data_IF_116922962093
#
_entry.id   IF_116922962093
#
_cell.length_a   1.000
_cell.length_b   1.000
_cell.length_c   1.000
_cell.angle_alpha   90.00
_cell.angle_beta   90.00
_cell.angle_gamma   90.00
#
_symmetry.space_group_name_H-M   'P 1'
#
loop_
_entity.id
_entity.type
_entity.pdbx_description
1 polymer ?
#
# COMPACT_ATOMS: atom_id res chain seq x y z
N UNK A 1 -26.69 35.95 15.81
CA UNK A 1 -26.18 35.07 16.98
C UNK A 1 -27.59 34.82 17.47
N UNK A 2 -28.53 33.56 17.20
CA UNK A 2 -29.30 33.32 17.59
C UNK A 2 -29.11 32.35 18.99
N UNK A 3 -29.34 32.75 19.82
CA UNK A 3 -29.43 31.88 21.19
C UNK A 3 -30.15 30.72 21.33
N UNK A 4 -29.22 29.79 21.12
CA UNK A 4 -29.74 28.22 21.02
C UNK A 4 -30.07 27.90 21.85
N UNK A 5 -31.18 27.75 22.30
CA UNK A 5 -32.29 27.40 23.16
C UNK A 5 -31.75 25.59 23.84
N UNK A 6 -31.27 25.70 25.28
CA UNK A 6 -30.59 24.48 25.59
C UNK A 6 -31.55 24.16 26.22
N UNK A 7 -31.72 22.58 26.05
CA UNK A 7 -32.89 21.63 27.31
C UNK A 7 -32.60 21.79 28.57
N UNK A 8 -33.51 22.45 29.27
CA UNK A 8 -33.58 22.51 30.70
C UNK A 8 -33.64 21.26 31.95
N UNK A 9 -34.83 20.49 31.19
CA UNK A 9 -35.03 19.51 32.10
C UNK A 9 -35.14 17.90 30.96
N UNK A 10 -35.49 17.42 31.87
CA UNK A 10 -35.23 16.16 31.19
C UNK A 10 -36.65 15.31 30.24
N UNK A 11 -38.00 16.43 30.26
CA UNK A 11 -39.23 16.43 29.33
C UNK A 11 -38.77 16.81 28.05
N UNK A 12 -37.62 17.98 28.41
CA UNK A 12 -37.81 18.36 26.90
C UNK A 12 -36.93 18.01 26.41
N UNK A 13 -35.60 17.23 26.55
CA UNK A 13 -34.97 16.12 26.04
C UNK A 13 -35.61 14.76 25.42
N UNK A 14 -36.53 14.19 26.28
CA UNK A 14 -37.78 12.66 26.14
C UNK A 14 -38.23 13.86 24.60
N UNK A 15 -39.14 14.51 24.55
CA UNK A 15 -39.39 15.60 23.37
C UNK A 15 -38.86 15.71 22.23
N UNK A 16 -37.62 16.26 22.25
CA UNK A 16 -36.55 16.35 21.49
C UNK A 16 -36.05 15.19 20.97
N UNK A 17 -36.18 14.08 21.68
CA UNK A 17 -35.36 12.93 20.76
C UNK A 17 -36.67 11.98 20.05
N UNK A 18 -38.07 12.28 20.91
CA UNK A 18 -39.53 11.50 20.33
C UNK A 18 -39.51 12.26 19.24
N UNK A 19 -39.56 13.51 19.02
CA UNK A 19 -39.28 14.39 17.00
C UNK A 19 -37.93 14.37 16.58
N UNK A 20 -36.75 13.56 16.61
CA UNK A 20 -36.29 12.75 15.59
C UNK A 20 -36.46 11.78 14.69
N UNK A 21 -36.18 12.20 13.16
CA UNK A 21 -36.29 10.95 12.31
C UNK A 21 -36.02 9.51 12.49
N UNK A 22 -36.56 8.73 11.82
CA UNK A 22 -36.36 7.19 12.54
C UNK A 22 -34.64 6.42 12.47
N UNK A 23 -34.56 5.51 13.16
CA UNK A 23 -32.82 5.48 13.16
C UNK A 23 -32.80 4.92 11.62
N UNK A 24 -33.20 4.54 10.92
CA UNK A 24 -32.85 4.21 9.43
C UNK A 24 -33.00 5.25 8.89
N UNK A 25 -33.90 6.82 9.13
CA UNK A 25 -32.62 8.03 8.29
C UNK A 25 -32.08 8.36 8.59
N UNK A 26 -31.25 8.69 6.93
CA UNK A 26 -29.76 9.48 7.34
C UNK A 26 -29.38 11.06 7.98
N UNK A 27 -30.84 11.48 8.19
CA UNK A 27 -30.52 12.82 9.38
C UNK A 27 -30.10 12.05 10.49
N UNK A 28 -30.65 11.36 11.00
CA UNK A 28 -31.10 10.69 12.97
C UNK A 28 -29.71 10.91 13.13
N UNK A 29 -28.14 10.40 12.84
CA UNK A 29 -27.28 10.69 13.79
C UNK A 29 -27.47 12.28 14.02
N UNK A 30 -27.39 13.28 12.80
CA UNK A 30 -26.98 14.97 13.15
C UNK A 30 -27.93 14.98 13.84
N UNK A 31 -29.12 15.03 14.30
CA UNK A 31 -30.18 14.93 15.19
C UNK A 31 -29.67 14.74 16.64
N UNK A 32 -29.74 14.03 16.60
CA UNK A 32 -29.08 13.20 18.11
C UNK A 32 -27.50 14.23 18.37
N UNK A 33 -26.57 14.50 17.37
CA UNK A 33 -25.90 15.63 17.67
C UNK A 33 -25.88 16.77 18.34
N UNK A 34 -27.42 17.51 17.41
CA UNK A 34 -28.00 18.95 17.82
C UNK A 34 -28.54 18.50 19.36
N UNK A 35 -29.58 17.26 19.53
CA UNK A 35 -29.54 17.00 21.04
C UNK A 35 -28.67 16.68 21.61
N UNK A 36 -27.51 16.48 21.77
CA UNK A 36 -26.37 16.17 22.69
C UNK A 36 -25.79 17.86 23.18
N UNK A 37 -25.88 18.54 21.48
CA UNK A 37 -25.11 20.12 22.04
C UNK A 37 -25.95 21.19 22.71
N UNK A 38 -27.06 21.04 22.64
CA UNK A 38 -28.09 21.12 23.30
C UNK A 38 -28.63 20.96 24.72
N UNK A 39 -28.03 20.07 25.27
CA UNK A 39 -28.37 19.50 26.42
C UNK A 39 -27.53 19.40 27.53
N UNK A 40 -27.95 20.34 28.40
CA UNK A 40 -26.94 20.12 30.03
C UNK A 40 -27.07 19.12 30.61
N UNK A 41 -25.70 18.49 30.65
CA UNK A 41 -25.17 17.56 31.32
C UNK A 41 -25.73 15.98 30.67
N UNK A 42 -25.42 16.09 29.57
CA UNK A 42 -26.03 15.39 28.06
C UNK A 42 -26.18 13.80 28.54
N UNK A 43 -24.55 13.65 29.54
CA UNK A 43 -25.23 11.90 29.57
C UNK A 43 -25.30 11.38 30.90
N UNK A 44 -25.73 12.35 32.17
CA UNK A 44 -26.44 12.11 33.06
C UNK A 44 -28.08 12.08 32.40
N UNK A 45 -28.69 12.77 31.85
CA UNK A 45 -30.11 13.10 31.11
C UNK A 45 -29.78 11.63 30.24
N UNK A 46 -29.12 11.45 29.31
CA UNK A 46 -29.79 10.19 28.33
C UNK A 46 -29.41 8.78 29.13
N UNK A 47 -28.66 8.45 30.18
CA UNK A 47 -28.19 7.74 30.92
C UNK A 47 -29.83 7.24 31.51
N UNK A 48 -30.28 7.94 32.20
CA UNK A 48 -31.75 8.66 33.13
C UNK A 48 -32.49 7.71 32.17
N UNK A 49 -32.87 8.38 31.03
CA UNK A 49 -33.89 8.17 29.51
C UNK A 49 -33.56 6.43 29.71
N UNK A 50 -32.33 6.03 29.01
CA UNK A 50 -32.37 4.83 28.71
C UNK A 50 -32.35 3.65 29.96
N UNK A 51 -32.07 4.12 30.88
CA UNK A 51 -32.53 3.26 32.63
C UNK A 51 -34.40 3.21 32.33
N UNK A 52 -34.84 3.76 31.71
CA UNK A 52 -36.46 4.42 32.51
C UNK A 52 -36.95 3.25 31.35
N UNK A 53 -37.47 2.01 32.06
CA UNK A 53 -38.80 1.06 31.26
C UNK A 53 -39.91 1.79 31.04
N UNK A 54 -40.27 3.02 31.67
CA UNK A 54 -41.42 3.38 31.11
C UNK A 54 -41.33 4.27 29.72
N UNK A 55 -40.05 4.67 29.49
CA UNK A 55 -39.91 5.27 28.46
C UNK A 55 -39.64 4.65 26.98
N UNK A 56 -40.64 5.27 25.63
CA UNK A 56 -40.39 4.22 24.48
C UNK A 56 -39.19 3.60 24.52
N UNK A 57 -39.26 2.61 23.80
CA UNK A 57 -38.10 1.83 23.15
C UNK A 57 -36.75 2.57 21.93
N UNK A 58 -37.80 3.50 21.23
CA UNK A 58 -37.25 4.24 20.18
C UNK A 58 -36.22 5.72 20.68
N UNK A 59 -36.73 5.93 22.12
CA UNK A 59 -36.78 7.11 22.61
C UNK A 59 -35.17 6.85 23.41
N UNK A 60 -35.62 5.50 24.38
CA UNK A 60 -34.12 5.18 24.76
C UNK A 60 -32.84 4.03 23.90
N UNK A 61 -33.53 4.38 22.91
CA UNK A 61 -32.28 3.71 21.80
C UNK A 61 -31.60 4.67 21.62
N UNK A 62 -32.45 6.02 20.94
CA UNK A 62 -31.59 7.23 20.45
C UNK A 62 -30.85 8.12 22.18
N UNK A 63 -31.42 7.69 23.28
CA UNK A 63 -30.60 8.33 24.50
C UNK A 63 -29.48 7.17 24.49
N UNK A 64 -29.46 5.97 24.15
CA UNK A 64 -28.11 4.66 24.02
C UNK A 64 -26.86 5.47 23.42
N UNK A 65 -27.50 5.65 21.66
CA UNK A 65 -26.88 6.26 20.79
C UNK A 65 -26.05 7.60 21.20
N UNK A 66 -26.75 8.34 21.60
CA UNK A 66 -26.11 9.50 21.91
C UNK A 66 -25.43 9.28 23.15
N UNK A 67 -25.54 8.73 24.24
CA UNK A 67 -24.23 8.10 25.30
C UNK A 67 -22.68 7.32 24.30
N UNK A 68 -23.33 6.41 23.78
CA UNK A 68 -21.90 5.84 22.98
C UNK A 68 -21.13 6.85 22.27
N UNK A 69 -22.18 7.35 21.08
CA UNK A 69 -21.29 8.72 20.37
C UNK A 69 -20.34 9.85 20.99
N UNK A 70 -20.85 9.85 22.73
CA UNK A 70 -20.07 11.08 23.17
C UNK A 70 -18.66 9.89 23.85
N UNK A 71 -18.97 8.71 24.28
CA UNK A 71 -18.11 8.40 24.72
C UNK A 71 -16.73 8.00 24.06
N UNK A 72 -17.42 7.31 22.55
CA UNK A 72 -16.60 7.19 21.58
C UNK A 72 -15.51 8.38 21.19
N UNK A 73 -16.55 9.53 21.32
CA UNK A 73 -15.68 10.82 20.99
C UNK A 73 -14.68 11.67 21.99
N UNK A 74 -15.09 10.50 23.47
CA UNK A 74 -14.16 10.96 24.71
C UNK A 74 -12.89 10.52 24.98
N UNK A 75 -13.07 8.88 23.84
CA UNK A 75 -11.66 8.14 23.68
C UNK A 75 -12.25 7.09 25.43
N UNK A 76 -13.51 7.17 25.94
CA UNK A 76 -13.98 6.54 26.94
C UNK A 76 -14.32 4.77 26.95
N UNK A 77 -13.25 4.57 25.89
CA UNK A 77 -14.07 2.95 25.27
C UNK A 77 -14.14 1.82 26.50
N UNK A 78 -13.61 1.82 28.03
CA UNK A 78 -14.40 1.15 28.69
C UNK A 78 -15.59 1.10 29.17
N UNK A 79 -15.77 2.46 29.27
CA UNK A 79 -17.64 3.06 29.43
C UNK A 79 -18.61 2.53 28.17
N UNK A 80 -17.87 2.77 27.42
CA UNK A 80 -18.53 2.10 25.90
C UNK A 80 -18.88 0.71 25.85
N UNK A 81 -17.70 -0.27 26.21
CA UNK A 81 -18.16 -1.67 26.00
C UNK A 81 -18.98 -1.75 27.28
N UNK A 82 -18.50 -1.42 28.45
CA UNK A 82 -20.02 -1.50 29.49
C UNK A 82 -21.17 -1.26 29.48
N UNK A 83 -21.19 -0.11 28.37
CA UNK A 83 -22.68 0.06 28.06
C UNK A 83 -23.72 -0.53 26.96
N UNK A 84 -22.73 -0.74 26.06
CA UNK A 84 -23.19 -1.16 24.76
C UNK A 84 -23.11 -3.09 25.24
N UNK A 85 -22.34 -3.65 25.83
CA UNK A 85 -22.27 -4.70 26.16
C UNK A 85 -24.22 -4.69 27.34
N UNK A 86 -24.44 -4.00 28.42
CA UNK A 86 -25.53 -4.11 29.34
C UNK A 86 -27.00 -3.81 28.70
N UNK A 87 -27.13 -3.29 26.97
CA UNK A 87 -28.40 -2.83 26.42
C UNK A 87 -28.21 -3.99 25.13
N UNK A 88 -27.15 -5.16 24.83
CA UNK A 88 -27.52 -6.03 23.92
C UNK A 88 -28.38 -6.25 23.42
N UNK A 89 -28.81 -6.92 24.61
CA UNK A 89 -30.04 -8.19 25.08
C UNK A 89 -31.54 -7.41 24.58
N UNK A 90 -31.17 -5.97 24.75
CA UNK A 90 -32.21 -4.91 24.48
C UNK A 90 -32.91 -4.42 23.13
N UNK A 91 -31.35 -3.91 22.78
CA UNK A 91 -31.61 -3.12 21.36
C UNK A 91 -30.52 -3.91 20.33
N UNK A 92 -29.98 -5.39 20.40
CA UNK A 92 -28.92 -5.73 19.63
C UNK A 92 -29.11 -6.18 18.71
N UNK A 93 -31.09 -5.89 17.90
CA UNK A 93 -31.56 -5.86 16.88
C UNK A 93 -31.58 -4.82 16.06
N UNK A 94 -31.07 -3.75 16.84
CA UNK A 94 -31.41 -2.01 15.66
C UNK A 94 -30.10 -1.90 15.01
N UNK A 95 -30.65 -1.63 13.56
CA UNK A 95 -29.47 -1.04 12.37
C UNK A 95 -28.01 -0.67 12.79
N UNK A 96 -27.92 0.62 13.30
CA UNK A 96 -27.07 0.94 14.42
C UNK A 96 -25.86 0.11 15.32
N UNK A 97 -26.53 -0.92 15.99
CA UNK A 97 -26.24 -1.51 16.76
C UNK A 97 -24.51 -2.14 16.24
N UNK A 98 -24.68 -2.96 14.96
CA UNK A 98 -23.88 -3.75 14.14
C UNK A 98 -22.77 -2.64 14.47
N UNK A 99 -23.02 -1.41 14.16
CA UNK A 99 -22.12 -0.16 14.09
C UNK A 99 -20.89 -0.28 15.52
N UNK A 100 -21.58 -0.56 16.68
CA UNK A 100 -21.57 -0.38 18.33
C UNK A 100 -20.45 -1.65 18.32
N UNK A 101 -20.89 -2.91 17.72
CA UNK A 101 -20.24 -4.50 17.33
C UNK A 101 -18.65 -4.43 17.04
N UNK A 102 -19.05 -3.45 15.92
CA UNK A 102 -17.86 -3.43 15.00
C UNK A 102 -16.67 -2.41 15.87
N UNK A 103 -17.39 -1.33 16.76
CA UNK A 103 -15.97 -0.88 17.64
C UNK A 103 -15.82 -1.45 18.58
N UNK A 104 -16.89 -2.34 19.46
CA UNK A 104 -15.89 -3.43 20.73
C UNK A 104 -14.95 -4.69 19.88
N UNK A 105 -14.65 -5.29 18.65
CA UNK A 105 -14.33 -6.00 18.68
C UNK A 105 -12.80 -5.19 17.65
N UNK A 106 -12.95 -4.33 16.86
CA UNK A 106 -11.86 -3.36 17.10
C UNK A 106 -11.00 -3.26 17.91
N UNK A 107 -11.50 -2.86 19.22
CA UNK A 107 -10.79 -2.51 20.64
C UNK A 107 -9.84 -3.76 20.88
N UNK A 108 -10.23 -4.79 20.72
CA UNK A 108 -9.78 -6.32 20.70
C UNK A 108 -8.32 -6.15 19.93
N UNK A 109 -8.58 -5.96 18.73
CA UNK A 109 -6.95 -5.51 17.82
C UNK A 109 -6.28 -6.43 16.97
N UNK A 110 -6.84 -7.61 17.57
CA UNK A 110 -6.09 -8.80 16.79
C UNK A 110 -6.97 -8.17 15.52
N UNK A 111 -6.16 -9.25 14.22
CA UNK A 111 -6.58 -9.25 12.77
C UNK A 111 -8.07 -10.31 12.29
N UNK A 112 -8.69 -11.39 13.36
CA UNK A 112 -9.58 -11.80 13.08
C UNK A 112 -10.75 -11.17 13.71
N UNK A 113 -10.61 -10.02 15.00
CA UNK A 113 -11.62 -9.38 15.14
C UNK A 113 -12.08 -8.33 14.56
N UNK A 114 -10.66 -7.78 13.90
CA UNK A 114 -11.15 -6.53 12.84
C UNK A 114 -11.55 -7.29 11.59
N UNK A 115 -11.61 -8.51 11.35
CA UNK A 115 -12.30 -9.12 10.10
C UNK A 115 -13.65 -8.82 10.51
N UNK A 116 -14.15 -9.65 11.90
CA UNK A 116 -15.72 -9.31 12.17
C UNK A 116 -16.10 -8.09 12.43
N UNK A 117 -15.57 -7.10 12.70
CA UNK A 117 -15.42 -5.77 12.87
C UNK A 117 -16.03 -5.44 11.42
N UNK A 118 -15.76 -5.74 10.38
CA UNK A 118 -15.70 -5.18 8.92
C UNK A 118 -17.39 -6.38 8.75
N UNK A 119 -17.38 -7.40 9.20
CA UNK A 119 -18.77 -8.51 8.57
C UNK A 119 -19.77 -7.37 9.16
N UNK A 120 -19.95 -7.22 10.77
CA UNK A 120 -20.62 -6.09 11.51
C UNK A 120 -20.92 -4.80 10.78
N UNK A 121 -19.32 -4.06 10.80
CA UNK A 121 -19.70 -2.66 9.51
C UNK A 121 -20.74 -2.66 8.47
N UNK A 122 -20.53 -4.48 7.45
CA UNK A 122 -21.04 -4.38 6.30
C UNK A 122 -22.41 -4.63 6.43
N UNK A 123 -22.62 -5.20 7.42
CA UNK A 123 -24.25 -5.61 7.56
C UNK A 123 -24.96 -4.64 8.22
N UNK A 124 -24.23 -3.55 9.50
CA UNK A 124 -24.53 -2.04 9.55
C UNK A 124 -25.24 -1.06 7.78
N UNK A 125 -24.17 -1.73 6.77
CA UNK A 125 -23.93 -0.54 5.54
C UNK A 125 -25.00 -0.96 4.76
N UNK A 126 -25.30 -2.56 5.22
CA UNK A 126 -26.53 -2.79 4.11
C UNK A 126 -27.89 -2.47 4.96
N UNK A 127 -28.11 -2.38 5.80
CA UNK A 127 -29.41 -2.11 6.53
C UNK A 127 -29.16 -0.08 6.45
N UNK A 128 -28.51 -0.08 6.03
CA UNK A 128 -27.90 1.73 6.57
C UNK A 128 -27.50 2.01 5.43
N UNK A 129 -27.79 2.31 3.84
CA UNK A 129 -26.55 2.56 3.39
C UNK A 129 -26.66 3.75 2.50
N UNK A 130 -27.74 4.90 2.99
CA UNK A 130 -27.73 5.81 2.87
C UNK A 130 -26.86 6.65 4.04
N UNK A 131 -26.51 6.33 4.99
CA UNK A 131 -25.82 6.93 6.14
C UNK A 131 -24.48 7.06 5.93
N UNK A 132 -23.92 8.28 5.43
CA UNK A 132 -22.43 8.37 5.14
C UNK A 132 -21.91 8.08 6.28
N UNK A 133 -21.84 7.98 7.32
CA UNK A 133 -21.11 7.70 8.68
C UNK A 133 -21.25 6.41 8.60
N UNK A 134 -21.99 5.46 8.22
CA UNK A 134 -22.04 4.00 8.13
C UNK A 134 -20.98 3.35 7.15
N UNK A 135 -21.33 3.68 5.89
CA UNK A 135 -20.41 3.41 4.91
C UNK A 135 -18.89 4.23 5.23
N UNK A 136 -18.80 5.38 5.51
CA UNK A 136 -17.33 6.09 6.19
C UNK A 136 -16.66 4.55 7.13
N UNK A 137 -17.76 4.01 7.81
CA UNK A 137 -17.32 3.31 8.81
C UNK A 137 -16.22 1.40 8.37
N UNK A 138 -17.14 1.40 7.42
CA UNK A 138 -16.50 0.07 6.54
C UNK A 138 -15.45 -0.03 5.99
N UNK A 139 -15.46 1.49 5.36
CA UNK A 139 -13.75 2.02 4.61
C UNK A 139 -12.97 1.86 5.41
N UNK A 140 -12.80 2.67 6.74
CA UNK A 140 -12.02 3.02 7.70
C UNK A 140 -11.49 1.62 7.97
N UNK A 141 -12.10 0.89 8.78
CA UNK A 141 -11.66 -0.91 8.71
C UNK A 141 -11.36 -1.30 7.83
N UNK A 142 -11.66 -1.34 6.98
CA UNK A 142 -11.31 -2.59 5.46
C UNK A 142 -9.71 -1.93 5.66
N UNK A 143 -10.04 -0.14 5.21
CA UNK A 143 -8.09 0.70 5.38
C UNK A 143 -7.35 0.05 6.31
N UNK A 144 -7.85 -0.17 7.60
CA UNK A 144 -6.90 -0.41 9.18
C UNK A 144 -6.29 -1.81 8.63
N UNK A 145 -7.75 -2.88 8.42
CA UNK A 145 -7.12 -4.25 8.28
C UNK A 145 -6.12 -4.43 7.08
N UNK A 146 -5.98 -3.51 5.99
CA UNK A 146 -5.43 -3.35 5.18
C UNK A 146 -3.73 -3.51 4.99
N UNK A 147 -3.68 -1.85 5.76
CA UNK A 147 -2.60 -1.64 6.84
C UNK A 147 -2.13 -2.25 7.44
N UNK A 148 -2.59 -3.55 8.00
CA UNK A 148 -1.89 -4.58 9.36
C UNK A 148 -1.46 -5.74 8.38
N UNK A 149 -1.89 -5.87 7.04
CA UNK A 149 -1.33 -6.76 6.51
C UNK A 149 0.40 -6.51 6.03
N UNK A 150 0.82 -7.79 5.94
CA UNK A 150 2.30 -7.84 5.81
C UNK A 150 2.44 -7.76 4.29
N UNK A 151 1.37 -8.76 3.84
CA UNK A 151 1.50 -9.12 2.06
C UNK A 151 0.45 -7.89 1.52
N UNK A 152 0.70 -7.53 0.09
CA UNK A 152 0.66 -6.86 -0.55
C UNK A 152 -0.97 -6.60 -0.31
N UNK A 153 -2.27 -5.74 -0.23
CA UNK A 153 -3.99 -5.33 -0.30
C UNK A 153 -3.96 -6.36 -1.83
N UNK A 154 -4.78 -7.48 -1.08
CA UNK A 154 -5.53 -7.63 -2.48
C UNK A 154 -6.39 -6.78 -3.18
N UNK A 155 -6.72 -6.31 -4.57
CA UNK A 155 -6.88 -5.29 -5.21
C UNK A 155 -8.39 -4.80 -5.00
N UNK A 156 -9.50 -5.82 -5.12
CA UNK A 156 -10.71 -5.80 -4.81
C UNK A 156 -11.19 -5.19 -3.32
N UNK A 157 -10.77 -5.55 -1.94
CA UNK A 157 -10.81 -5.32 -0.87
C UNK A 157 -10.49 -3.17 -1.11
N UNK A 158 -9.22 -3.28 -1.52
CA UNK A 158 -9.06 -1.78 -2.04
C UNK A 158 -9.55 -0.89 -2.28
N UNK A 159 -10.76 -1.66 -3.57
CA UNK A 159 -11.68 -0.98 -4.68
C UNK A 159 -13.01 -1.07 -3.95
N UNK A 160 -13.34 -1.79 -2.87
CA UNK A 160 -14.57 -1.61 -1.91
C UNK A 160 -14.62 -0.36 -1.02
N UNK A 161 -12.96 -0.47 -0.55
CA UNK A 161 -13.23 0.91 0.53
C UNK A 161 -13.30 2.20 -0.28
N UNK A 162 -12.50 1.91 -1.11
CA UNK A 162 -12.33 3.51 -2.04
C UNK A 162 -14.07 3.63 -2.49
N UNK A 163 -14.56 2.79 -2.68
CA UNK A 163 -16.24 2.93 -3.42
C UNK A 163 -16.62 2.95 -2.11
N UNK A 164 -16.54 2.82 -0.90
CA UNK A 164 -17.69 2.84 0.19
C UNK A 164 -16.89 4.63 0.64
N UNK A 165 -15.84 4.95 0.71
CA UNK A 165 -15.50 6.34 1.26
C UNK A 165 -16.08 6.91 -0.12
N UNK A 166 -15.83 6.90 -1.12
CA UNK A 166 -16.31 7.80 -2.09
C UNK A 166 -17.94 8.28 -1.82
N UNK A 167 -18.62 6.97 -1.82
CA UNK A 167 -20.06 7.29 -1.20
C UNK A 167 -20.28 8.24 -0.18
N UNK A 168 -19.80 7.62 1.07
CA UNK A 168 -19.78 8.66 1.89
C UNK A 168 -19.55 9.97 2.08
N UNK A 169 -18.46 10.23 1.28
CA UNK A 169 -17.82 11.98 0.68
C UNK A 169 -19.56 12.41 -0.09
N UNK A 170 -19.96 11.82 -1.13
CA UNK A 170 -21.02 12.07 -2.08
C UNK A 170 -21.94 12.64 -1.28
N UNK A 171 -22.47 12.10 -0.04
CA UNK A 171 -23.72 11.73 0.78
C UNK A 171 -23.51 12.94 1.68
N UNK A 172 -22.49 13.26 1.92
CA UNK A 172 -22.08 14.40 2.92
C UNK A 172 -21.45 16.04 1.94
N UNK A 173 -21.92 15.67 0.43
CA UNK A 173 -21.37 16.90 -0.50
C UNK A 173 -20.36 17.14 -0.12
N UNK A 174 -18.96 16.35 0.15
CA UNK A 174 -18.03 16.86 0.58
C UNK A 174 -17.51 17.59 2.00
N UNK A 175 -18.32 17.75 2.50
CA UNK A 175 -18.48 18.50 3.16
C UNK A 175 -17.94 17.95 4.71
N UNK A 176 -17.12 16.58 5.02
CA UNK A 176 -16.87 16.20 6.31
C UNK A 176 -15.36 15.63 5.95
N UNK A 177 -14.66 16.47 6.76
CA UNK A 177 -13.11 16.02 6.72
C UNK A 177 -12.61 14.97 6.73
N UNK A 178 -12.93 14.41 8.14
CA UNK A 178 -11.95 13.09 7.93
C UNK A 178 -12.70 12.18 7.09
N UNK A 179 -13.70 11.76 6.56
CA UNK A 179 -13.44 10.89 5.09
C UNK A 179 -12.34 11.31 4.17
N UNK A 180 -12.20 12.50 3.50
CA UNK A 180 -10.77 12.65 2.72
C UNK A 180 -9.90 11.96 3.29
N UNK A 181 -9.33 12.26 4.75
CA UNK A 181 -8.13 11.33 5.12
C UNK A 181 -8.44 9.94 5.11
N UNK A 182 -9.40 8.91 5.32
CA UNK A 182 -9.85 8.15 5.12
C UNK A 182 -9.27 7.61 3.44
N UNK A 183 -9.92 8.19 2.67
CA UNK A 183 -9.29 8.33 1.06
C UNK A 183 -8.16 8.87 1.19
N UNK A 184 -7.26 9.11 1.78
CA UNK A 184 -5.74 9.38 1.27
C UNK A 184 -5.25 8.11 1.49
N UNK A 185 -5.16 7.39 3.10
CA UNK A 185 -5.10 5.98 3.54
C UNK A 185 -5.30 5.17 2.70
N UNK A 186 -6.33 5.05 2.03
CA UNK A 186 -6.67 4.19 0.89
C UNK A 186 -5.80 4.43 -0.65
N UNK A 187 -5.52 5.22 -1.18
CA UNK A 187 -5.21 5.99 -1.85
C UNK A 187 -3.33 5.67 -1.57
N UNK A 188 -2.71 5.58 -0.31
CA UNK A 188 -1.26 5.33 -0.31
C UNK A 188 -1.29 3.22 -0.55
N UNK A 189 -2.65 2.78 -0.39
CA UNK A 189 -2.16 1.29 -0.62
C UNK A 189 -2.38 1.14 -2.34
N UNK A 190 -2.41 2.07 -3.09
CA UNK A 190 -2.59 2.22 -4.25
C UNK A 190 -1.19 2.86 -4.70
N UNK A 191 0.15 3.17 -4.11
CA UNK A 191 0.98 4.10 -4.13
C UNK A 191 0.70 5.44 -4.74
N UNK A 192 -0.44 5.97 -4.91
CA UNK A 192 -0.59 7.37 -5.35
C UNK A 192 -0.54 8.31 -4.06
N UNK A 193 0.39 8.51 -3.94
CA UNK A 193 0.99 9.50 -2.31
C UNK A 193 0.58 10.74 -2.94
N UNK A 194 0.89 11.08 -3.88
CA UNK A 194 0.46 12.85 -4.51
C UNK A 194 -0.87 13.08 -4.42
N UNK A 195 -1.72 12.46 -4.38
CA UNK A 195 -3.33 12.47 -4.52
C UNK A 195 -3.39 12.28 -2.67
N UNK A 196 -3.00 11.18 -2.32
CA UNK A 196 -3.13 11.42 -0.52
C UNK A 196 -3.11 12.70 -0.65
N UNK A 197 -1.61 13.24 -0.19
CA UNK A 197 -1.12 14.24 0.33
C UNK A 197 -2.18 15.97 -0.18
N UNK A 198 -2.65 15.33 -1.19
CA UNK A 198 -4.14 16.48 -1.37
C UNK A 198 -4.87 16.52 -0.50
N UNK A 199 -5.21 15.09 -0.35
CA UNK A 199 -6.45 15.08 0.15
C UNK A 199 -6.10 15.11 1.77
N UNK A 200 -5.24 14.93 2.32
CA UNK A 200 -5.03 14.96 4.05
C UNK A 200 -5.02 16.69 4.48
N UNK A 201 -4.08 17.30 3.39
CA UNK A 201 -4.09 19.02 3.12
C UNK A 201 -5.72 19.26 3.14
N UNK A 202 -6.20 18.84 2.21
CA UNK A 202 -7.95 19.32 2.26
C UNK A 202 -8.37 18.99 3.73
N UNK A 203 -8.48 17.70 4.16
CA UNK A 203 -9.06 17.55 5.31
C UNK A 203 -8.78 18.50 6.23
N UNK A 204 -7.95 18.67 6.26
CA UNK A 204 -7.50 20.24 7.42
C UNK A 204 -8.10 21.03 7.00
N UNK A 205 -8.12 21.23 5.87
CA UNK A 205 -8.71 22.58 5.19
C UNK A 205 -10.41 22.80 5.56
N UNK A 206 -11.05 21.53 5.65
CA UNK A 206 -12.43 21.41 6.41
C UNK A 206 -12.60 21.48 7.55
N UNK A 207 -11.47 20.75 8.67
CA UNK A 207 -11.75 20.90 9.61
C UNK A 207 -12.17 22.04 10.56
N UNK A 208 -13.21 21.93 11.49
CA UNK A 208 -13.90 22.96 12.33
C UNK A 208 -12.93 23.70 13.35
N UNK A 209 -12.35 24.90 13.42
CA UNK A 209 -11.37 25.31 14.23
C UNK A 209 -11.76 25.56 15.69
N UNK A 210 -13.28 25.93 15.74
CA UNK A 210 -13.86 25.72 16.81
C UNK A 210 -14.84 24.47 17.88
N UNK A 211 -14.58 23.12 16.84
CA UNK A 211 -15.12 22.51 17.36
C UNK A 211 -14.13 21.44 18.80
N UNK A 212 -14.92 20.98 19.27
CA UNK A 212 -14.05 20.58 20.88
C UNK A 212 -13.14 19.12 20.28
N UNK A 213 -13.67 18.64 19.00
CA UNK A 213 -12.34 17.73 18.63
C UNK A 213 -11.29 18.18 17.44
N UNK A 214 -11.17 19.43 17.34
CA UNK A 214 -10.73 20.30 16.56
C UNK A 214 -9.13 19.64 17.16
N UNK A 215 -8.53 19.93 17.57
CA UNK A 215 -7.02 19.62 18.22
C UNK A 215 -6.47 18.07 17.70
N UNK A 216 -7.84 17.61 18.38
CA UNK A 216 -7.40 15.62 18.09
C UNK A 216 -7.07 15.50 16.79
N UNK A 217 -8.20 15.61 15.65
CA UNK A 217 -8.61 15.64 14.71
C UNK A 217 -7.54 16.06 12.85
N UNK A 218 -7.11 17.52 13.91
CA UNK A 218 -5.61 18.04 13.45
C UNK A 218 -4.50 17.13 13.68
N UNK A 219 -4.38 16.62 14.92
CA UNK A 219 -2.78 15.91 14.89
C UNK A 219 -3.09 14.33 14.45
N UNK A 220 -4.18 13.80 13.82
CA UNK A 220 -4.77 12.42 13.27
C UNK A 220 -4.16 13.03 11.74
N UNK A 221 -4.62 13.77 11.26
CA UNK A 221 -4.30 14.46 9.85
C UNK A 221 -2.48 14.81 9.83
N UNK A 222 -2.01 15.47 10.64
CA UNK A 222 -0.68 15.22 10.67
C UNK A 222 0.16 13.94 10.81
N UNK A 223 -0.46 13.07 11.84
CA UNK A 223 0.10 11.47 11.82
C UNK A 223 0.07 11.04 10.01
N UNK A 224 -1.31 11.03 9.79
CA UNK A 224 -1.50 10.50 7.99
C UNK A 224 -1.04 10.78 7.42
N UNK A 225 -0.56 12.31 7.21
CA UNK A 225 0.76 12.90 6.56
C UNK A 225 1.59 12.21 6.28
N UNK A 226 2.26 12.43 7.65
CA UNK A 226 3.96 11.51 7.83
C UNK A 226 4.03 10.15 7.54
N UNK A 227 2.67 9.42 7.73
CA UNK A 227 2.62 7.83 7.31
C UNK A 227 2.62 7.91 6.15
N UNK A 228 2.10 9.24 4.90
CA UNK A 228 2.27 9.16 3.94
C UNK A 228 3.74 9.44 3.31
N UNK A 229 4.27 10.25 3.83
CA UNK A 229 5.73 10.48 3.35
C UNK A 229 6.67 9.03 3.59
N UNK A 230 6.58 8.46 4.72
CA UNK A 230 6.99 7.29 5.16
C UNK A 230 6.78 5.90 3.74
N UNK A 231 5.56 5.83 3.25
CA UNK A 231 5.53 5.26 2.34
C UNK A 231 6.02 5.51 1.46
N UNK A 232 5.86 6.80 0.94
CA UNK A 232 6.57 7.38 -0.59
C UNK A 232 7.70 6.58 -0.13
N UNK A 233 8.89 7.29 0.56
CA UNK A 233 10.32 7.15 1.12
C UNK A 233 10.60 5.39 0.57
N UNK A 234 9.43 4.42 1.32
CA UNK A 234 9.77 2.84 1.38
C UNK A 234 9.61 2.71 -0.51
N UNK A 235 8.92 2.99 -0.79
CA UNK A 235 8.23 2.77 -2.30
C UNK A 235 9.33 2.93 -3.27
N UNK A 236 10.25 4.44 -2.96
CA UNK A 236 11.02 4.55 -4.14
C UNK A 236 12.46 4.00 -3.32
N UNK A 237 12.82 3.48 -2.14
CA UNK A 237 14.13 2.83 -1.63
C UNK A 237 13.89 1.20 -2.68
N UNK A 238 12.69 0.90 -1.97
CA UNK A 238 12.35 -0.51 -3.24
C UNK A 238 12.89 -0.35 -4.42
N UNK A 239 11.97 0.57 -5.20
CA UNK A 239 12.44 0.76 -6.71
C UNK A 239 13.83 0.79 -6.91
N UNK A 240 14.64 1.30 -5.79
CA UNK A 240 16.20 1.92 -6.32
C UNK A 240 16.78 0.28 -6.23
N UNK A 241 16.63 -0.43 -5.13
CA UNK A 241 16.94 -1.65 -4.38
C UNK A 241 16.54 -2.76 -5.77
N UNK A 242 15.66 -2.53 -6.40
CA UNK A 242 15.43 -3.49 -7.31
C UNK A 242 16.02 -3.16 -8.45
N UNK A 243 16.23 -2.37 -8.98
CA UNK A 243 17.14 -0.92 -9.78
C UNK A 243 18.59 -1.83 -9.90
N UNK A 244 19.48 -1.61 -8.49
CA UNK A 244 20.71 -2.05 -8.41
C UNK A 244 21.30 -3.43 -8.22
N UNK A 245 20.05 -4.39 -7.76
CA UNK A 245 19.93 -5.51 -7.87
C UNK A 245 20.26 -6.14 -9.60
N UNK A 246 19.53 -5.91 -10.33
CA UNK A 246 19.44 -5.89 -11.88
C UNK A 246 20.84 -5.27 -12.42
N UNK A 247 21.25 -4.36 -11.75
CA UNK A 247 22.57 -3.46 -12.45
C UNK A 247 23.83 -4.68 -12.22
N UNK A 248 23.72 -5.30 -10.67
CA UNK A 248 24.30 -6.26 -10.18
C UNK A 248 24.30 -7.69 -10.74
N UNK A 249 23.49 -8.11 -11.27
CA UNK A 249 23.05 -9.34 -12.41
C UNK A 249 23.61 -8.88 -13.53
N UNK A 250 23.51 -7.72 -14.39
CA UNK A 250 24.13 -7.86 -15.61
C UNK A 250 25.69 -7.42 -14.87
N UNK A 251 26.16 -6.71 -14.52
CA UNK A 251 27.22 -6.76 -14.00
C UNK A 251 28.33 -8.33 -14.07
N UNK A 252 27.43 -9.22 -13.29
CA UNK A 252 28.15 -10.50 -12.78
C UNK A 252 27.85 -11.08 -14.14
N UNK A 253 26.93 -11.25 -14.98
CA UNK A 253 27.04 -11.75 -16.14
C UNK A 253 28.12 -11.64 -17.30
N UNK A 254 28.29 -9.95 -17.31
CA UNK A 254 29.41 -9.28 -18.00
C UNK A 254 31.00 -10.10 -17.60
N UNK A 255 30.76 -10.52 -15.92
CA UNK A 255 32.40 -10.89 -15.40
C UNK A 255 32.29 -12.22 -15.73
N UNK A 256 31.46 -13.30 -15.60
CA UNK A 256 31.64 -13.84 -16.17
C UNK A 256 31.90 -14.26 -17.52
N UNK A 257 31.36 -13.92 -18.29
CA UNK A 257 31.65 -13.83 -19.96
C UNK A 257 32.63 -13.41 -20.19
N UNK A 258 33.51 -12.58 -19.49
CA UNK A 258 34.56 -12.10 -19.42
C UNK A 258 35.97 -13.17 -19.20
N UNK A 259 35.16 -13.74 -17.80
CA UNK A 259 36.35 -14.85 -17.36
C UNK A 259 36.12 -15.91 -18.19
N UNK A 260 34.84 -16.56 -19.12
CA UNK A 260 34.77 -18.00 -19.44
C UNK A 260 35.84 -17.58 -20.77
N UNK A 261 35.56 -15.95 -21.52
CA UNK A 261 36.33 -15.58 -22.86
C UNK A 261 37.93 -15.69 -21.95
N UNK A 262 38.50 -15.19 -21.47
CA UNK A 262 39.74 -15.77 -20.82
C UNK A 262 40.30 -16.88 -20.63
N UNK A 263 39.68 -17.78 -19.79
CA UNK A 263 39.64 -18.89 -19.74
C UNK A 263 39.85 -20.13 -20.73
N UNK A 264 38.95 -19.38 -22.26
CA UNK A 264 38.87 -20.05 -23.48
C UNK A 264 40.22 -19.52 -23.84
N UNK A 265 40.66 -18.62 -24.27
CA UNK A 265 41.90 -17.80 -24.23
C UNK A 265 43.22 -18.90 -23.59
N UNK A 266 43.40 -18.86 -22.36
CA UNK A 266 44.20 -19.45 -21.72
C UNK A 266 44.50 -20.83 -22.07
N UNK A 267 43.18 -21.99 -22.23
CA UNK A 267 43.10 -23.12 -23.03
C UNK A 267 43.83 -22.96 -24.21
N UNK A 268 43.69 -22.44 -25.21
CA UNK A 268 44.03 -22.35 -26.53
C UNK A 268 45.66 -22.04 -26.31
N UNK A 269 45.71 -20.92 -25.29
CA UNK A 269 47.25 -21.01 -25.79
C UNK A 269 48.36 -21.73 -24.73
N UNK A 270 47.75 -22.46 -23.96
CA UNK A 270 48.54 -23.75 -23.70
C UNK A 270 48.51 -24.75 -24.62
N UNK A 271 47.57 -25.67 -25.03
CA UNK A 271 47.35 -26.38 -26.17
C UNK A 271 48.10 -26.34 -27.17
N UNK A 272 48.30 -25.17 -27.83
CA UNK A 272 48.99 -24.47 -28.66
C UNK A 272 50.60 -24.31 -28.27
N UNK A 273 50.53 -24.64 -26.73
CA UNK A 273 52.32 -24.37 -26.34
C UNK A 273 52.58 -25.99 -26.23
N UNK A 274 51.58 -26.99 -25.81
CA UNK A 274 51.88 -28.06 -25.88
C UNK A 274 52.01 -28.62 -26.73
N UNK A 275 51.16 -28.58 -28.20
CA UNK A 275 51.41 -28.82 -28.67
C UNK A 275 52.68 -28.74 -29.81
N UNK A 276 53.47 -27.23 -29.71
CA UNK A 276 54.37 -26.97 -30.64
C UNK A 276 55.48 -27.54 -29.55
N UNK A 277 55.81 -27.99 -28.27
CA UNK A 277 56.53 -28.34 -28.10
C UNK A 277 56.80 -29.72 -28.45
N UNK A 278 55.92 -30.82 -28.51
CA UNK A 278 55.90 -32.17 -29.19
C UNK A 278 56.53 -32.11 -30.40
N UNK A 279 56.12 -31.30 -31.26
CA UNK A 279 56.31 -31.56 -32.78
C UNK A 279 57.64 -31.12 -33.07
N UNK A 280 58.22 -32.03 -33.63
CA UNK A 280 59.92 -31.67 -33.99
C UNK A 280 59.88 -31.46 -35.92
N UNK A 281 60.47 -30.87 -36.24
CA UNK A 281 60.82 -30.59 -37.82
C UNK A 281 59.92 -29.63 -38.12
N UNK A 282 59.97 -29.62 -38.91
CA UNK A 282 58.67 -28.34 -40.16
C UNK A 282 57.37 -28.73 -40.08
N UNK A 283 57.21 -29.78 -39.24
CA UNK A 283 55.76 -30.20 -39.05
C UNK A 283 55.34 -29.16 -37.80
N UNK A 284 56.04 -28.67 -36.99
CA UNK A 284 55.56 -28.25 -35.78
C UNK A 284 55.71 -26.41 -36.18
N UNK A 285 56.47 -26.08 -37.17
CA UNK A 285 56.22 -24.75 -37.39
C UNK A 285 54.97 -24.09 -38.61
N UNK A 286 54.50 -25.24 -38.72
CA UNK A 286 53.03 -25.36 -39.55
C UNK A 286 52.22 -25.47 -38.78
N UNK A 287 52.42 -26.06 -37.64
CA UNK A 287 51.50 -26.17 -36.61
C UNK A 287 51.34 -25.37 -35.96
N UNK A 288 51.91 -24.78 -35.19
CA UNK A 288 52.59 -22.89 -34.82
C UNK A 288 51.53 -22.16 -35.78
N UNK A 289 51.90 -22.06 -36.71
CA UNK A 289 51.75 -20.60 -37.58
C UNK A 289 50.09 -21.02 -38.40
N UNK A 290 49.76 -22.74 -37.90
CA UNK A 290 48.22 -22.93 -38.21
C UNK A 290 47.10 -22.44 -36.70
N UNK A 291 47.59 -22.81 -35.97
CA UNK A 291 47.36 -22.24 -34.45
C UNK A 291 47.22 -20.62 -34.62
N UNK A 292 48.36 -20.10 -34.43
CA UNK A 292 48.26 -18.45 -34.63
C UNK A 292 47.29 -17.89 -35.21
N UNK A 293 47.05 -18.20 -36.93
CA UNK A 293 45.99 -18.04 -37.24
C UNK A 293 44.88 -18.07 -36.89
N UNK A 294 44.89 -19.41 -36.58
CA UNK A 294 43.00 -19.27 -35.78
C UNK A 294 42.84 -18.99 -34.60
N UNK A 295 44.17 -18.77 -33.89
CA UNK A 295 43.78 -17.80 -32.91
C UNK A 295 43.71 -16.55 -32.73
N UNK A 296 43.76 -15.46 -34.03
CA UNK A 296 43.29 -14.62 -35.17
C UNK A 296 42.56 -14.53 -35.14
N UNK A 297 41.50 -15.22 -35.77
CA UNK A 297 40.50 -15.55 -36.28
C UNK A 297 39.61 -15.54 -35.24
N UNK A 298 39.72 -16.67 -33.85
CA UNK A 298 38.72 -16.46 -33.33
C UNK A 298 38.65 -15.03 -32.27
N UNK A 299 39.41 -14.19 -31.82
CA UNK A 299 39.98 -13.03 -31.41
C UNK A 299 38.47 -12.20 -32.85
N UNK A 300 39.44 -12.05 -33.40
CA UNK A 300 38.64 -11.09 -34.56
C UNK A 300 37.27 -11.20 -34.89
N UNK A 301 36.44 -12.50 -34.57
CA UNK A 301 35.25 -12.63 -34.64
C UNK A 301 34.81 -12.26 -33.11
N UNK A 302 35.08 -12.23 -32.27
CA UNK A 302 34.88 -12.01 -30.91
C UNK A 302 34.85 -10.68 -30.74
N UNK A 303 35.74 -10.17 -31.25
CA UNK A 303 36.09 -7.94 -31.41
C UNK A 303 34.72 -7.88 -32.33
N UNK A 304 34.73 -8.45 -33.02
CA UNK A 304 33.21 -8.25 -34.03
C UNK A 304 32.13 -8.06 -33.44
N UNK A 305 31.80 -9.61 -33.14
CA UNK A 305 30.72 -9.32 -32.09
C UNK A 305 30.33 -8.57 -31.24
N UNK A 306 31.53 -8.45 -30.13
CA UNK A 306 31.25 -7.11 -28.77
C UNK A 306 30.82 -5.41 -29.41
N UNK A 307 30.68 -5.49 -30.74
CA UNK A 307 29.92 -4.34 -31.42
C UNK A 307 31.24 -3.27 -31.17
N UNK A 308 32.90 -3.85 -31.45
CA UNK A 308 33.39 -2.67 -31.39
C UNK A 308 33.65 -1.35 -32.55
N UNK A 309 33.60 -0.39 -32.52
CA UNK A 309 33.41 1.07 -32.99
C UNK A 309 34.13 0.88 -34.19
N UNK A 310 35.46 0.29 -33.97
CA UNK A 310 36.10 -0.17 -35.59
C UNK A 310 36.03 -1.26 -36.30
N UNK A 311 34.61 -1.67 -36.56
CA UNK A 311 34.72 -2.71 -37.32
C UNK A 311 35.54 -3.05 -38.66
N UNK A 312 36.32 -2.29 -39.40
CA UNK A 312 37.14 -2.22 -40.22
C UNK A 312 38.38 -2.83 -39.58
N UNK A 313 38.99 -2.91 -38.35
CA UNK A 313 39.94 -3.06 -37.80
C UNK A 313 39.84 -4.69 -37.69
N UNK A 314 38.50 -4.89 -37.12
CA UNK A 314 37.87 -6.56 -36.98
C UNK A 314 38.39 -7.01 -38.11
N UNK A 315 37.83 -6.59 -39.10
CA UNK A 315 37.70 -7.50 -40.64
C UNK A 315 39.09 -7.83 -41.38
N UNK A 316 40.54 -6.63 -41.22
CA UNK A 316 41.21 -6.39 -41.41
C UNK A 316 42.11 -7.79 -40.69
N UNK A 317 41.70 -7.70 -39.32
CA UNK A 317 42.45 -8.92 -38.75
C UNK A 317 41.91 -10.60 -38.67
N UNK A 318 40.94 -10.41 -39.08
CA UNK A 318 39.86 -11.91 -39.36
C UNK A 318 40.72 -12.15 -40.76
N UNK A 319 41.20 -11.44 -41.46
CA UNK A 319 41.80 -11.72 -43.00
C UNK A 319 42.94 -12.24 -42.81
N UNK A 320 43.89 -11.90 -41.78
CA UNK A 320 45.23 -11.89 -41.83
C UNK A 320 44.74 -13.04 -41.13
N UNK A 321 44.48 -13.27 -39.87
CA UNK A 321 43.99 -14.88 -39.36
C UNK A 321 43.84 -16.04 -39.98
N UNK A 322 43.25 -15.87 -40.74
CA UNK A 322 42.73 -16.72 -42.24
C UNK A 322 43.60 -16.89 -43.07
N UNK A 323 44.50 -15.98 -43.63
CA UNK A 323 45.71 -16.02 -44.59
C UNK A 323 46.69 -16.93 -43.61
N UNK A 324 46.82 -16.82 -42.70
CA UNK A 324 47.97 -17.72 -41.65
C UNK A 324 48.03 -18.89 -41.11
N UNK A 325 46.72 -18.89 -41.22
CA UNK A 325 45.37 -20.50 -41.15
C UNK A 325 45.91 -21.43 -42.39
N UNK A 326 45.58 -20.17 -43.61
CA UNK A 326 46.18 -21.35 -45.17
C UNK A 326 46.95 -21.49 -45.04
N UNK A 327 48.30 -20.44 -45.25
CA UNK A 327 49.63 -20.62 -44.98
C UNK A 327 50.44 -21.62 -44.15
N UNK A 328 49.82 -22.03 -43.04
CA UNK A 328 49.87 -22.96 -42.03
C UNK A 328 49.81 -24.37 -42.61
N UNK A 329 48.40 -24.69 -42.92
CA UNK A 329 48.02 -25.73 -43.80
C UNK A 329 48.94 -26.43 -44.92
N UNK A 330 48.65 -25.44 -45.92
CA UNK A 330 49.38 -25.61 -47.40
C UNK A 330 50.95 -25.17 -47.46
N UNK A 331 51.90 -24.81 -46.31
CA UNK A 331 53.07 -24.71 -46.85
C UNK A 331 53.54 -25.92 -47.27
N UNK A 332 54.75 -25.88 -48.43
CA UNK A 332 55.28 -27.33 -48.69
C UNK A 332 56.55 -27.63 -47.52
N UNK A 333 56.76 -28.97 -47.83
CA UNK A 333 57.51 -29.97 -47.04
C UNK A 333 58.80 -29.66 -47.26
N UNK A 334 58.86 -28.98 -48.74
CA UNK A 334 60.53 -28.72 -49.04
C UNK A 334 60.95 -27.54 -48.47
N UNK A 335 60.18 -26.53 -47.64
CA UNK A 335 60.96 -25.01 -47.86
C UNK A 335 61.49 -25.17 -46.16
N UNK A 336 61.36 -26.60 -45.60
CA UNK A 336 62.29 -26.26 -44.18
C UNK A 336 63.55 -27.29 -44.36
N UNK A 337 63.59 -27.40 -45.13
CA UNK A 337 65.27 -28.64 -45.73
C UNK A 337 65.86 -27.63 -46.32
N UNK A 338 66.78 -26.49 -46.08
CA UNK A 338 67.99 -26.00 -46.70
C UNK A 338 68.96 -26.48 -45.29
N UNK A 339 69.79 -27.01 -44.99
CA UNK A 339 70.83 -26.54 -44.29
C UNK A 339 71.33 -25.20 -43.43
#
# INVERSE_FOLDING_TARGET
MTRMVTYANRAEVEAALAGLPRTVDPAFPQGIREVIDRTRNAERVFRRICDDSSVAADIRFAALYAVLLRLRREERLTDYVALASRYEGEFGSQPYFHTFRAVILRLEGDLASLLQAIEHSREAARLLPEVAGVQHQVAELITEYLEHQESLPRPGAVEEAEGLVDRAIALTYGRVAHYFETKARILCLRNDFATARSLVRRAIELEPKQGQDYLRRVSQYQTTRVKIDVFAQRADFMRTQDQFRREMGEFKTQQLELLGLLAGVVAFVASTANIASQATGSAGVRLITAMAGALIVVFSSFFLMSGGRDWRRGMLAASLGLLLLVVGLLAPTWLVHRP
#
